data_IF_221445045226
#
_entry.id   IF_221445045226
#
_cell.length_a   1.000
_cell.length_b   1.000
_cell.length_c   1.000
_cell.angle_alpha   90.00
_cell.angle_beta   90.00
_cell.angle_gamma   90.00
#
_symmetry.space_group_name_H-M   'P 1'
#
loop_
_entity.id
_entity.type
_entity.pdbx_description
1 polymer ?
#
# COMPACT_ATOMS: atom_id res chain seq x y z
N UNK A 1 -33.72 -16.04 -26.24
CA UNK A 1 -32.41 -16.18 -25.52
C UNK A 1 -32.20 -14.58 -24.48
N UNK A 2 -32.07 -15.21 -22.91
CA UNK A 2 -31.85 -14.32 -22.24
C UNK A 2 -30.37 -13.45 -22.81
N UNK A 3 -30.67 -12.39 -22.54
CA UNK A 3 -28.98 -11.77 -23.08
C UNK A 3 -27.82 -12.31 -22.00
N UNK A 4 -28.04 -12.80 -21.00
CA UNK A 4 -27.27 -13.78 -20.05
C UNK A 4 -26.78 -15.19 -20.61
N UNK A 5 -27.63 -15.59 -21.20
CA UNK A 5 -27.34 -16.80 -22.01
C UNK A 5 -26.59 -16.78 -23.60
N UNK A 6 -26.60 -15.15 -24.27
CA UNK A 6 -25.97 -15.57 -25.10
C UNK A 6 -24.53 -15.07 -24.37
N UNK A 7 -24.38 -14.71 -23.41
CA UNK A 7 -22.77 -14.38 -23.11
C UNK A 7 -22.51 -15.73 -22.25
N UNK A 8 -23.09 -16.66 -21.59
CA UNK A 8 -22.96 -17.97 -21.59
C UNK A 8 -22.35 -18.78 -22.85
N UNK A 9 -23.24 -18.50 -23.73
CA UNK A 9 -22.76 -19.21 -24.95
C UNK A 9 -21.14 -18.85 -25.64
N UNK A 10 -20.96 -17.39 -25.53
CA UNK A 10 -19.59 -17.00 -25.76
C UNK A 10 -18.75 -17.76 -24.79
N UNK A 11 -18.82 -17.83 -23.62
CA UNK A 11 -18.02 -18.61 -22.58
C UNK A 11 -17.97 -19.45 -22.70
N UNK A 12 -18.65 -20.85 -23.49
CA UNK A 12 -18.37 -22.26 -23.65
C UNK A 12 -17.30 -21.96 -24.79
N UNK A 13 -17.85 -21.37 -25.55
CA UNK A 13 -17.07 -21.10 -26.80
C UNK A 13 -15.30 -20.69 -26.37
N UNK A 14 -14.91 -19.70 -25.75
CA UNK A 14 -13.44 -19.50 -25.19
C UNK A 14 -13.10 -21.00 -24.38
N UNK A 15 -14.14 -21.39 -23.40
CA UNK A 15 -13.34 -22.91 -22.95
C UNK A 15 -12.98 -23.73 -24.30
N UNK A 16 -13.88 -23.79 -25.00
CA UNK A 16 -13.26 -24.68 -25.75
C UNK A 16 -12.12 -24.59 -26.69
N UNK A 17 -11.93 -23.34 -26.98
CA UNK A 17 -11.03 -22.84 -27.35
C UNK A 17 -9.25 -23.09 -26.79
N UNK A 18 -9.33 -22.96 -25.25
CA UNK A 18 -8.30 -23.48 -25.03
C UNK A 18 -8.28 -24.58 -24.29
N UNK A 19 -9.26 -25.06 -24.00
CA UNK A 19 -9.10 -27.18 -23.59
C UNK A 19 -8.10 -27.47 -24.18
N UNK A 20 -7.63 -27.52 -25.48
CA UNK A 20 -6.84 -28.45 -26.29
C UNK A 20 -5.10 -27.77 -25.91
N UNK A 21 -5.12 -26.57 -25.79
CA UNK A 21 -3.37 -25.96 -25.32
C UNK A 21 -3.61 -26.71 -23.69
N UNK A 22 -4.59 -26.00 -22.51
CA UNK A 22 -4.35 -26.80 -21.78
C UNK A 22 -4.24 -27.84 -21.25
N UNK A 23 -5.14 -28.60 -21.48
CA UNK A 23 -5.01 -29.96 -21.52
C UNK A 23 -3.24 -31.04 -22.02
N UNK A 24 -2.89 -30.21 -22.80
CA UNK A 24 -1.59 -30.49 -23.47
C UNK A 24 -0.56 -29.99 -22.09
N UNK A 25 -0.88 -28.41 -21.63
CA UNK A 25 0.18 -28.38 -20.20
C UNK A 25 -0.15 -28.78 -19.22
N UNK A 26 -0.93 -29.81 -18.82
CA UNK A 26 -1.50 -30.41 -17.68
C UNK A 26 -0.80 -31.76 -18.01
N UNK A 27 -0.79 -32.08 -19.15
CA UNK A 27 -0.24 -33.58 -19.54
C UNK A 27 1.95 -33.36 -19.28
N UNK A 28 2.00 -31.95 -19.52
CA UNK A 28 3.47 -31.41 -19.50
C UNK A 28 3.56 -31.45 -18.35
N UNK A 29 2.96 -31.00 -17.19
CA UNK A 29 3.09 -30.55 -15.54
C UNK A 29 3.28 -31.96 -15.29
N UNK A 30 2.47 -33.13 -15.38
CA UNK A 30 2.08 -34.40 -14.63
C UNK A 30 3.37 -35.06 -14.98
N UNK A 31 4.08 -34.72 -16.41
CA UNK A 31 5.84 -35.07 -16.54
C UNK A 31 6.82 -34.30 -15.99
N UNK A 32 6.37 -33.66 -15.49
CA UNK A 32 7.77 -32.62 -14.44
C UNK A 32 8.37 -32.22 -15.61
N UNK A 33 8.00 -31.61 -16.74
CA UNK A 33 8.99 -30.91 -17.89
C UNK A 33 8.22 -29.72 -17.53
N UNK A 34 9.60 -28.53 -17.83
CA UNK A 34 9.44 -27.36 -18.04
C UNK A 34 8.39 -26.54 -18.82
N UNK A 35 7.64 -25.86 -18.22
CA UNK A 35 6.90 -24.87 -18.91
C UNK A 35 7.72 -23.76 -19.95
N UNK A 36 7.27 -23.42 -21.34
CA UNK A 36 8.05 -22.99 -22.27
C UNK A 36 7.25 -21.28 -21.86
N UNK A 37 8.64 -19.79 -21.67
CA UNK A 37 8.03 -19.09 -21.80
C UNK A 37 6.26 -18.17 -22.61
N UNK A 38 6.62 -18.85 -23.85
CA UNK A 38 5.33 -18.63 -24.48
C UNK A 38 3.86 -19.14 -24.04
N UNK A 39 4.22 -20.16 -23.22
CA UNK A 39 3.35 -21.48 -23.10
C UNK A 39 2.72 -20.48 -20.94
N UNK A 40 3.68 -19.79 -20.91
CA UNK A 40 3.19 -18.75 -19.21
C UNK A 40 3.02 -17.75 -19.60
N UNK A 41 2.99 -17.07 -20.60
CA UNK A 41 2.53 -15.50 -21.06
C UNK A 41 1.33 -15.86 -21.84
N UNK A 42 1.00 -17.05 -22.45
CA UNK A 42 -0.57 -17.47 -22.61
C UNK A 42 -1.24 -17.83 -21.48
N UNK A 43 -0.95 -18.58 -20.52
CA UNK A 43 -1.77 -18.48 -19.08
C UNK A 43 -2.03 -17.42 -18.70
N UNK A 44 -0.81 -16.44 -18.50
CA UNK A 44 -1.96 -14.88 -17.56
C UNK A 44 -2.28 -14.26 -18.99
N UNK A 45 -2.02 -14.31 -19.83
CA UNK A 45 -3.77 -13.76 -20.51
C UNK A 45 -4.70 -14.52 -21.51
N UNK A 46 -4.45 -14.79 -23.15
CA UNK A 46 -5.73 -15.32 -23.60
C UNK A 46 -6.09 -16.30 -22.30
N UNK A 47 -5.35 -17.64 -21.86
CA UNK A 47 -5.57 -18.68 -20.87
C UNK A 47 -6.59 -18.43 -19.94
N UNK A 48 -6.22 -17.51 -19.42
CA UNK A 48 -7.09 -16.98 -18.23
C UNK A 48 -8.52 -16.42 -18.56
N UNK A 49 -9.45 -17.54 -18.24
CA UNK A 49 -10.71 -17.04 -18.09
C UNK A 49 -11.70 -16.77 -17.12
N UNK A 50 -10.86 -16.25 -16.17
CA UNK A 50 -11.47 -15.76 -14.77
C UNK A 50 -12.49 -14.49 -14.76
N UNK A 51 -11.62 -13.48 -15.79
CA UNK A 51 -12.42 -12.17 -15.50
C UNK A 51 -13.63 -12.36 -16.49
N UNK A 52 -13.63 -13.52 -17.88
CA UNK A 52 -15.15 -13.84 -18.13
C UNK A 52 -16.25 -14.52 -18.00
N UNK A 53 -15.39 -15.63 -16.56
CA UNK A 53 -16.51 -15.98 -15.45
C UNK A 53 -17.24 -15.18 -14.36
N UNK A 54 -16.30 -14.34 -14.34
CA UNK A 54 -16.82 -13.62 -13.00
C UNK A 54 -17.79 -12.50 -13.59
N UNK A 55 -17.33 -11.51 -14.62
CA UNK A 55 -18.37 -11.10 -15.17
C UNK A 55 -19.98 -11.97 -15.99
N UNK A 56 -19.69 -12.90 -16.02
CA UNK A 56 -21.00 -13.50 -16.27
C UNK A 56 -22.09 -13.77 -15.24
N UNK A 57 -21.39 -14.63 -14.10
CA UNK A 57 -21.48 -14.67 -12.82
C UNK A 57 -22.51 -13.27 -12.29
N UNK A 58 -21.65 -12.17 -12.38
CA UNK A 58 -22.23 -10.92 -11.74
C UNK A 58 -23.41 -10.65 -12.85
N UNK A 59 -23.67 -10.65 -13.94
CA UNK A 59 -24.54 -10.53 -14.84
C UNK A 59 -26.09 -11.45 -14.53
N UNK A 60 -25.35 -12.62 -14.11
CA UNK A 60 -26.74 -13.96 -13.97
C UNK A 60 -26.95 -13.81 -12.66
N UNK A 61 -26.30 -13.31 -11.32
CA UNK A 61 -26.55 -13.11 -9.98
C UNK A 61 -27.58 -11.71 -10.10
N UNK A 62 -27.39 -10.69 -11.08
CA UNK A 62 -28.38 -9.42 -10.95
C UNK A 62 -29.56 -9.97 -11.46
N UNK A 63 -31.01 -9.35 -10.72
CA UNK A 63 -31.90 -8.92 -11.16
C UNK A 63 -32.42 -8.64 -11.89
N UNK A 64 -31.66 -7.45 -12.74
CA UNK A 64 -31.98 -7.13 -14.10
C UNK A 64 -30.78 -7.29 -14.61
N UNK A 65 -30.70 -7.41 -16.02
CA UNK A 65 -29.46 -6.80 -16.73
C UNK A 65 -29.03 -5.82 -17.16
N UNK A 66 -29.52 -4.93 -17.54
CA UNK A 66 -29.17 -3.35 -17.34
C UNK A 66 -28.87 -2.88 -16.26
N UNK A 67 -29.31 -2.96 -15.16
CA UNK A 67 -28.54 -2.19 -13.86
C UNK A 67 -27.32 -3.38 -13.87
N UNK A 68 -27.35 -4.33 -13.99
CA UNK A 68 -25.86 -4.96 -13.77
C UNK A 68 -24.90 -4.66 -14.41
N UNK A 69 -25.08 -4.64 -15.75
CA UNK A 69 -24.30 -3.88 -16.95
C UNK A 69 -23.97 -2.46 -16.78
N UNK A 70 -24.95 -1.71 -16.06
CA UNK A 70 -24.15 -0.27 -15.64
C UNK A 70 -23.37 -0.01 -14.51
N UNK A 71 -23.46 -1.33 -13.37
CA UNK A 71 -22.24 -1.44 -12.58
C UNK A 71 -21.09 -2.18 -12.80
N UNK A 72 -20.77 -2.69 -14.07
CA UNK A 72 -19.94 -3.03 -14.73
C UNK A 72 -19.07 -1.73 -14.95
N UNK A 73 -17.69 -2.08 -14.92
CA UNK A 73 -16.02 -1.12 -15.28
C UNK A 73 -15.90 -1.38 -16.62
N UNK A 74 -15.12 -0.39 -17.18
CA UNK A 74 -14.85 -0.49 -18.46
C UNK A 74 -14.15 -1.31 -19.33
N UNK A 75 -13.71 -2.09 -18.29
CA UNK A 75 -12.70 -3.12 -18.67
C UNK A 75 -13.83 -4.60 -18.87
N UNK A 76 -14.72 -4.93 -18.00
CA UNK A 76 -15.85 -5.83 -17.75
C UNK A 76 -17.18 -5.40 -18.98
N UNK A 77 -17.31 -4.07 -19.17
CA UNK A 77 -17.85 -4.28 -20.38
C UNK A 77 -17.19 -4.60 -21.61
N UNK A 78 -15.55 -3.99 -21.76
CA UNK A 78 -15.30 -4.34 -22.81
C UNK A 78 -15.57 -6.26 -23.13
N UNK A 79 -15.37 -6.94 -22.08
CA UNK A 79 -15.62 -8.31 -21.59
C UNK A 79 -16.94 -8.71 -22.44
N UNK A 80 -17.93 -8.32 -21.86
CA UNK A 80 -19.61 -8.40 -22.47
C UNK A 80 -19.35 -8.32 -24.10
N UNK A 81 -18.27 -7.24 -24.67
CA UNK A 81 -18.81 -6.77 -25.63
C UNK A 81 -18.07 -8.01 -26.40
N UNK A 82 -16.69 -8.95 -26.50
CA UNK A 82 -15.98 -9.98 -26.69
C UNK A 82 -16.91 -11.27 -26.34
N UNK A 83 -17.37 -11.57 -25.47
CA UNK A 83 -18.30 -12.69 -25.16
C UNK A 83 -19.58 -12.65 -26.07
N UNK A 84 -20.19 -11.69 -26.29
CA UNK A 84 -21.48 -11.81 -26.98
C UNK A 84 -21.33 -11.74 -28.81
N UNK A 85 -20.20 -10.85 -29.44
CA UNK A 85 -19.20 -11.05 -30.45
C UNK A 85 -18.84 -12.45 -30.76
N UNK A 86 -18.16 -13.55 -29.58
CA UNK A 86 -18.00 -14.71 -30.10
C UNK A 86 -19.48 -15.51 -29.81
N UNK A 87 -20.57 -15.09 -28.95
CA UNK A 87 -21.69 -16.11 -28.94
C UNK A 87 -22.48 -16.25 -30.80
N UNK A 88 -22.51 -14.81 -31.41
CA UNK A 88 -23.03 -14.16 -32.31
C UNK A 88 -22.15 -14.60 -33.64
N UNK A 89 -20.97 -14.74 -33.53
CA UNK A 89 -20.27 -15.35 -35.03
C UNK A 89 -20.40 -16.95 -35.15
N UNK A 90 -21.45 -17.40 -35.49
CA UNK A 90 -22.11 -18.61 -36.32
C UNK A 90 -21.24 -18.50 -37.34
N UNK A 91 -20.24 -19.13 -37.84
CA UNK A 91 -19.62 -19.87 -39.69
C UNK A 91 -18.91 -18.80 -39.84
N UNK A 92 -17.65 -18.57 -39.40
CA UNK A 92 -16.95 -18.30 -40.41
C UNK A 92 -15.45 -19.12 -39.79
N UNK A 93 -14.75 -20.50 -40.40
CA UNK A 93 -13.70 -20.84 -39.95
C UNK A 93 -12.50 -19.94 -40.36
N UNK A 94 -11.66 -19.95 -39.62
CA UNK A 94 -9.98 -19.46 -39.30
C UNK A 94 -10.16 -17.88 -40.77
N UNK A 95 -10.00 -16.93 -39.63
CA UNK A 95 -8.80 -15.77 -40.00
C UNK A 95 -8.02 -14.94 -38.69
N UNK A 96 -6.68 -15.29 -38.52
CA UNK A 96 -6.13 -14.39 -37.59
C UNK A 96 -6.19 -12.72 -38.15
N UNK A 97 -6.38 -11.96 -37.00
CA UNK A 97 -4.25 -11.27 -36.96
C UNK A 97 -4.69 -11.16 -35.70
N UNK A 98 -3.21 -11.43 -35.41
CA UNK A 98 -2.38 -10.90 -34.09
C UNK A 98 -2.09 -9.60 -33.96
N UNK A 99 -3.24 -8.50 -33.67
CA UNK A 99 -2.82 -7.55 -33.18
C UNK A 99 -1.88 -7.20 -31.71
N UNK A 100 -0.55 -7.53 -31.49
CA UNK A 100 0.74 -7.17 -30.10
C UNK A 100 0.25 -6.05 -30.08
N UNK A 101 -0.53 -6.11 -28.81
CA UNK A 101 -0.53 -4.57 -28.15
C UNK A 101 0.73 -4.81 -26.89
N UNK A 102 1.71 -4.67 -27.57
CA UNK A 102 3.06 -4.29 -26.62
C UNK A 102 2.39 -3.86 -25.13
N UNK A 103 2.51 -4.06 -24.05
CA UNK A 103 2.55 -3.54 -22.79
C UNK A 103 4.05 -2.93 -22.48
N UNK A 104 4.46 -1.80 -22.64
CA UNK A 104 5.83 -1.15 -22.57
C UNK A 104 6.54 -1.49 -20.68
N UNK A 105 7.51 -2.31 -21.16
CA UNK A 105 8.27 -2.33 -19.93
C UNK A 105 9.31 -1.58 -19.55
N UNK A 106 8.85 -0.43 -18.83
CA UNK A 106 9.71 0.85 -18.19
C UNK A 106 11.81 0.02 -17.80
N UNK A 107 11.73 0.06 -18.88
CA UNK A 107 13.30 -0.10 -18.76
C UNK A 107 14.35 1.41 -18.48
N UNK A 108 14.52 1.37 -17.08
CA UNK A 108 15.53 2.87 -16.65
C UNK A 108 17.08 2.25 -17.54
N UNK A 109 17.13 3.69 -17.90
CA UNK A 109 18.66 3.78 -18.38
C UNK A 109 19.73 4.56 -16.77
N UNK A 110 20.83 3.29 -16.54
CA UNK A 110 21.64 3.81 -15.91
C UNK A 110 22.89 4.68 -16.80
N UNK A 111 23.27 5.31 -16.14
CA UNK A 111 24.41 6.28 -17.27
C UNK A 111 25.63 6.04 -16.48
N UNK A 112 26.61 5.79 -16.81
CA UNK A 112 28.63 5.88 -16.49
C UNK A 112 28.60 6.81 -17.28
N UNK A 113 29.99 7.77 -16.68
CA UNK A 113 30.60 8.88 -17.23
C UNK A 113 31.34 8.31 -18.68
N UNK A 114 31.97 9.46 -19.08
CA UNK A 114 32.63 10.56 -18.84
C UNK A 114 32.87 11.67 -20.41
N UNK A 115 32.92 13.15 -20.26
CA UNK A 115 34.19 13.37 -20.84
C UNK A 115 33.99 15.20 -20.57
N UNK A 116 35.09 15.82 -20.10
CA UNK A 116 35.15 17.55 -20.10
C UNK A 116 36.38 17.76 -20.73
N UNK A 117 36.72 19.36 -21.24
CA UNK A 117 35.96 20.37 -20.63
C UNK A 117 35.67 21.58 -21.13
N UNK A 118 35.25 22.86 -20.84
CA UNK A 118 35.48 24.56 -20.84
C UNK A 118 35.04 24.99 -21.96
N UNK A 119 35.00 26.22 -21.98
CA UNK A 119 34.63 27.34 -20.97
C UNK A 119 33.81 28.89 -20.94
N UNK A 120 32.34 29.64 -20.37
CA UNK A 120 32.19 30.46 -20.13
C UNK A 120 31.42 30.70 -19.27
N UNK A 121 31.99 31.64 -18.52
CA UNK A 121 30.89 32.79 -17.70
C UNK A 121 30.79 32.27 -16.17
N UNK A 122 31.73 33.15 -15.29
CA UNK A 122 31.60 33.03 -13.60
C UNK A 122 30.59 34.38 -13.34
N UNK A 123 29.53 33.83 -12.23
CA UNK A 123 29.04 34.91 -12.08
C UNK A 123 29.20 34.28 -9.82
N UNK A 124 29.33 35.29 -9.31
CA UNK A 124 29.56 34.43 -7.81
C UNK A 124 28.62 34.13 -6.95
N UNK A 125 28.75 33.50 -6.29
CA UNK A 125 28.07 32.74 -5.48
C UNK A 125 28.15 33.57 -4.10
N UNK A 126 27.39 33.37 -3.34
CA UNK A 126 26.65 34.20 -2.07
C UNK A 126 26.43 32.57 -1.17
N UNK A 127 27.20 33.15 0.27
CA UNK A 127 27.39 32.17 0.86
C UNK A 127 25.82 31.72 1.50
N UNK A 128 25.77 30.29 1.52
CA UNK A 128 24.43 29.56 2.25
C UNK A 128 23.48 30.07 3.23
N UNK A 129 22.80 30.63 3.25
CA UNK A 129 21.41 30.74 4.57
C UNK A 129 20.68 29.98 4.27
N UNK A 130 20.75 29.00 4.84
CA UNK A 130 19.57 27.82 5.61
C UNK A 130 18.48 28.44 5.63
N UNK A 131 17.78 28.68 4.17
CA UNK A 131 16.03 28.60 4.84
C UNK A 131 15.37 28.39 5.94
N UNK A 132 15.46 28.98 7.09
CA UNK A 132 14.56 27.86 7.62
C UNK A 132 12.85 27.81 7.32
N UNK A 133 12.75 26.82 6.64
CA UNK A 133 11.30 26.15 6.45
C UNK A 133 10.39 26.66 7.65
N UNK A 134 8.93 27.36 7.46
CA UNK A 134 8.37 27.61 8.32
C UNK A 134 7.92 26.40 8.90
N UNK A 135 7.48 26.08 10.31
CA UNK A 135 6.93 25.60 11.23
C UNK A 135 5.96 25.66 11.54
N UNK A 136 4.67 24.60 11.98
CA UNK A 136 3.68 25.23 12.77
C UNK A 136 3.89 24.77 14.00
N UNK A 137 3.16 25.84 14.99
CA UNK A 137 3.53 25.29 16.08
C UNK A 137 2.69 24.11 16.64
N UNK A 138 3.41 23.34 18.03
CA UNK A 138 3.09 22.26 18.25
C UNK A 138 2.32 22.43 19.80
N UNK A 139 0.94 22.10 19.75
CA UNK A 139 -0.25 22.03 21.24
C UNK A 139 0.81 21.91 22.55
N UNK A 140 1.96 21.56 22.47
CA UNK A 140 2.78 21.89 23.94
C UNK A 140 3.43 22.94 23.97
N UNK A 141 4.01 23.74 22.09
CA UNK A 141 4.44 24.83 22.37
C UNK A 141 3.92 26.16 22.64
N UNK A 142 2.54 25.85 22.48
CA UNK A 142 1.66 26.83 22.48
C UNK A 142 1.20 27.07 24.07
N UNK A 143 1.05 26.00 24.76
CA UNK A 143 0.35 26.02 26.20
C UNK A 143 1.57 26.94 26.46
N UNK A 144 3.15 26.24 26.43
CA UNK A 144 3.92 27.09 26.73
C UNK A 144 4.27 28.65 27.05
N UNK A 145 3.38 28.47 25.55
CA UNK A 145 3.90 30.63 25.24
C UNK A 145 2.63 31.17 26.17
N UNK A 146 0.98 30.74 26.18
CA UNK A 146 0.45 31.06 26.86
C UNK A 146 0.97 31.15 28.74
N UNK A 147 1.23 30.26 29.04
CA UNK A 147 1.55 30.34 30.38
C UNK A 147 2.55 31.16 30.81
N UNK A 148 4.11 31.28 29.86
CA UNK A 148 4.81 32.21 30.09
C UNK A 148 3.84 33.59 29.95
N UNK A 149 2.89 34.05 28.67
CA UNK A 149 2.07 35.04 28.46
C UNK A 149 1.28 35.73 29.93
N UNK A 150 0.97 34.79 30.62
CA UNK A 150 0.03 34.77 31.87
C UNK A 150 0.93 35.41 32.92
N UNK A 151 2.24 34.53 33.04
CA UNK A 151 2.64 34.98 33.96
C UNK A 151 3.58 36.17 34.19
N UNK A 152 3.64 36.71 32.87
CA UNK A 152 4.76 38.05 32.34
C UNK A 152 3.53 39.45 32.01
N UNK A 153 2.79 39.44 32.81
CA UNK A 153 1.58 40.80 32.62
C UNK A 153 0.79 40.87 30.86
N UNK A 154 0.81 39.60 30.48
CA UNK A 154 -0.43 39.72 29.17
C UNK A 154 0.12 40.94 28.40
N UNK A 155 1.62 40.71 28.43
CA UNK A 155 1.72 41.94 27.04
C UNK A 155 2.17 40.90 26.05
N UNK A 156 1.16 40.91 24.86
CA UNK A 156 1.52 40.23 23.73
C UNK A 156 2.99 40.34 22.76
N UNK A 157 3.34 41.85 22.70
CA UNK A 157 4.76 42.11 22.03
C UNK A 157 5.85 41.58 22.83
N UNK A 158 5.70 41.45 24.01
CA UNK A 158 6.97 40.91 24.46
C UNK A 158 7.12 39.35 24.39
N UNK A 159 6.36 38.98 24.33
CA UNK A 159 5.64 37.44 24.36
C UNK A 159 6.11 37.23 23.14
N UNK A 160 5.71 37.64 22.00
CA UNK A 160 6.12 37.56 20.81
C UNK A 160 8.20 37.51 20.68
N UNK A 161 8.10 38.59 20.88
CA UNK A 161 10.17 38.90 20.62
C UNK A 161 10.44 37.79 21.99
N UNK A 162 9.64 37.48 23.12
CA UNK A 162 10.82 36.25 23.56
C UNK A 162 10.84 35.18 22.96
N UNK A 163 10.01 34.41 22.64
CA UNK A 163 9.62 33.16 21.88
C UNK A 163 10.68 32.96 20.65
N UNK A 164 10.15 34.23 19.53
CA UNK A 164 10.58 34.41 18.25
C UNK A 164 12.31 33.97 18.66
N UNK A 165 13.09 34.69 19.39
CA UNK A 165 14.90 33.97 19.75
C UNK A 165 14.46 32.70 20.19
N UNK A 166 13.46 32.14 21.17
CA UNK A 166 13.59 30.63 21.21
C UNK A 166 13.45 29.74 20.09
N UNK A 167 12.10 30.41 19.45
CA UNK A 167 12.08 29.57 18.33
C UNK A 167 11.85 30.28 17.03
N UNK A 168 12.97 30.71 16.05
CA UNK A 168 13.14 31.46 15.02
C UNK A 168 12.33 30.41 13.85
N UNK A 169 12.16 29.11 13.75
CA UNK A 169 11.58 28.31 12.43
C UNK A 169 9.95 28.65 12.69
N UNK A 170 9.46 28.88 13.97
CA UNK A 170 7.50 29.54 14.03
C UNK A 170 7.38 30.65 13.65
N UNK A 171 8.51 31.70 13.16
CA UNK A 171 8.61 32.99 13.16
C UNK A 171 7.11 33.76 13.32
N UNK A 172 6.91 33.52 15.01
CA UNK A 172 6.01 34.09 16.20
C UNK A 172 5.70 35.68 16.27
N UNK A 173 4.48 35.94 15.49
CA UNK A 173 4.21 37.69 15.22
C UNK A 173 3.12 38.09 16.50
N UNK A 174 3.22 39.21 17.12
CA UNK A 174 2.34 39.65 17.78
C UNK A 174 0.60 39.06 17.22
N UNK A 175 0.26 39.19 16.04
CA UNK A 175 -1.21 38.82 15.57
C UNK A 175 -1.25 37.24 15.64
N UNK A 176 -0.37 36.52 16.03
CA UNK A 176 -0.67 34.85 16.12
C UNK A 176 -0.51 34.55 17.77
N UNK A 177 -0.12 34.99 18.02
CA UNK A 177 -0.64 35.28 19.95
C UNK A 177 -1.70 35.96 20.46
N UNK A 178 -1.64 36.88 19.56
CA UNK A 178 -3.48 37.21 19.96
C UNK A 178 -4.60 36.15 19.87
N UNK A 179 -4.32 35.30 18.59
CA UNK A 179 -5.18 34.70 17.65
C UNK A 179 -5.23 33.07 18.97
N UNK A 180 -4.04 32.78 19.62
CA UNK A 180 -3.97 31.82 20.74
C UNK A 180 -4.81 32.53 21.69
N UNK A 181 -4.47 33.55 22.24
CA UNK A 181 -5.12 33.95 23.07
C UNK A 181 -6.16 33.84 23.46
N UNK A 182 -7.07 34.60 22.36
CA UNK A 182 -8.06 34.66 22.08
C UNK A 182 -8.71 32.96 22.10
N UNK A 183 -8.70 32.25 22.19
CA UNK A 183 -8.61 30.63 22.06
C UNK A 183 -8.21 29.59 23.24
N UNK A 184 -7.63 30.37 23.71
CA UNK A 184 -6.92 29.84 25.20
C UNK A 184 -7.76 28.78 25.73
N UNK A 185 -8.65 29.02 26.21
CA UNK A 185 -9.45 27.69 26.57
C UNK A 185 -9.73 26.53 26.05
N UNK A 186 -9.82 26.57 24.83
CA UNK A 186 -9.59 25.31 23.72
C UNK A 186 -8.50 24.90 23.67
N UNK A 187 -7.30 25.70 23.70
CA UNK A 187 -5.84 24.93 23.70
C UNK A 187 -5.71 24.16 25.06
N UNK A 188 -6.13 24.45 26.25
CA UNK A 188 -5.78 24.15 27.32
C UNK A 188 -6.91 22.55 27.44
N UNK A 189 -7.89 22.91 27.22
CA UNK A 189 -9.22 21.73 27.22
C UNK A 189 -8.55 20.65 25.65
N UNK A 190 -8.12 20.85 25.25
CA UNK A 190 -7.39 20.20 23.98
C UNK A 190 -6.07 19.37 24.78
N UNK A 191 -5.34 20.22 25.33
CA UNK A 191 -4.08 19.65 25.86
C UNK A 191 -4.06 18.49 27.06
N UNK A 192 -5.62 18.50 27.59
CA UNK A 192 -5.62 17.63 29.00
C UNK A 192 -6.51 16.52 28.20
N UNK A 193 -7.29 16.55 26.92
CA UNK A 193 -8.33 15.29 26.45
C UNK A 193 -6.81 14.29 25.97
N UNK A 194 -5.48 15.47 25.19
CA UNK A 194 -4.72 14.95 24.39
C UNK A 194 -3.58 13.85 24.79
N UNK A 195 -3.43 12.66 24.54
CA UNK A 195 -2.14 11.85 24.91
C UNK A 195 -1.10 12.75 24.80
N UNK A 196 0.55 12.05 25.24
CA UNK A 196 1.78 12.96 25.30
C UNK A 196 2.09 12.82 23.29
N UNK A 197 1.68 11.73 22.80
CA UNK A 197 1.90 11.67 21.23
C UNK A 197 1.20 12.85 20.28
N UNK A 198 -0.22 13.37 21.11
CA UNK A 198 -1.28 14.35 20.44
C UNK A 198 -0.65 15.85 20.81
N UNK A 199 0.04 15.44 22.01
CA UNK A 199 0.29 17.11 22.24
C UNK A 199 1.74 17.42 21.66
N UNK A 200 2.47 16.27 21.23
CA UNK A 200 3.45 16.43 19.87
C UNK A 200 3.24 16.77 18.63
N UNK A 201 1.92 16.86 18.41
CA UNK A 201 1.33 16.94 17.11
C UNK A 201 1.27 18.55 16.68
N UNK A 202 1.76 18.66 15.58
CA UNK A 202 1.50 20.22 14.66
C UNK A 202 0.32 20.85 14.22
N UNK A 203 -0.26 19.34 13.81
CA UNK A 203 -1.91 20.05 13.27
C UNK A 203 -2.87 18.52 13.82
N UNK A 204 -4.49 19.04 14.23
CA UNK A 204 -5.57 17.99 14.48
C UNK A 204 -5.30 17.50 13.40
N UNK A 205 -5.33 16.05 13.10
CA UNK A 205 -5.96 15.85 11.58
C UNK A 205 -7.13 15.24 12.08
N UNK A 206 -7.84 15.89 11.44
CA UNK A 206 -9.53 15.50 11.71
C UNK A 206 -9.65 14.91 10.46
N UNK A 207 -9.71 13.37 10.05
CA UNK A 207 -10.12 12.56 8.90
C UNK A 207 -11.45 13.20 8.74
N UNK A 208 -11.69 12.88 7.41
CA UNK A 208 -12.99 13.23 6.82
C UNK A 208 -14.03 12.69 7.00
N UNK A 209 -13.57 10.91 7.45
CA UNK A 209 -14.42 10.34 8.23
C UNK A 209 -14.01 9.71 9.58
N UNK A 210 -13.84 10.81 10.55
CA UNK A 210 -13.51 10.11 11.96
C UNK A 210 -14.93 8.95 12.16
N UNK A 211 -15.31 8.90 12.15
CA UNK A 211 -16.69 6.75 12.46
C UNK A 211 -15.47 5.83 11.72
N UNK A 212 -15.29 6.18 10.41
CA UNK A 212 -14.61 4.73 9.86
C UNK A 212 -13.24 5.04 10.32
N UNK A 213 -12.64 6.29 10.48
CA UNK A 213 -11.06 6.36 11.42
C UNK A 213 -11.56 5.49 12.84
N UNK A 214 -12.06 5.73 13.24
CA UNK A 214 -11.96 5.27 14.93
C UNK A 214 -12.40 3.35 14.39
N UNK A 215 -13.25 3.12 13.99
CA UNK A 215 -13.86 1.35 13.19
C UNK A 215 -12.48 0.70 13.04
N UNK A 216 -11.51 1.45 12.30
CA UNK A 216 -10.20 1.29 11.59
C UNK A 216 -8.98 1.07 12.47
N UNK A 217 -9.24 2.09 13.69
CA UNK A 217 -7.73 2.22 14.33
C UNK A 217 -8.05 0.82 15.45
N UNK A 218 -9.30 1.05 15.75
CA UNK A 218 -10.10 -0.52 16.58
C UNK A 218 -9.92 -2.20 16.40
N UNK A 219 -9.99 -1.87 15.01
CA UNK A 219 -9.46 -2.88 14.07
C UNK A 219 -7.94 -3.56 14.31
N UNK A 220 -7.37 -2.60 14.07
CA UNK A 220 -5.79 -2.60 13.87
C UNK A 220 -5.46 -3.07 15.42
N UNK A 221 -5.43 -2.56 16.23
CA UNK A 221 -5.37 -2.65 17.69
C UNK A 221 -5.65 -3.96 17.83
N UNK A 222 -6.65 -4.89 17.73
CA UNK A 222 -7.28 -5.88 17.73
C UNK A 222 -6.29 -7.00 16.41
N UNK A 223 -6.18 -6.49 15.82
CA UNK A 223 -5.49 -7.03 14.54
C UNK A 223 -4.27 -7.94 15.21
N UNK A 224 -3.24 -6.42 15.70
CA UNK A 224 -2.07 -6.52 16.52
C UNK A 224 -1.86 -7.37 17.50
N UNK A 225 -2.72 -7.29 18.18
CA UNK A 225 -3.16 -8.48 19.45
C UNK A 225 -3.01 -10.07 18.92
N UNK A 226 -4.06 -10.11 17.96
CA UNK A 226 -3.95 -11.33 17.27
C UNK A 226 -2.52 -11.86 16.32
N UNK A 227 -1.62 -11.00 16.26
CA UNK A 227 -0.52 -11.17 15.63
C UNK A 227 -1.05 -11.55 13.95
N UNK A 228 -1.97 -10.58 13.33
CA UNK A 228 -2.26 -11.01 12.04
C UNK A 228 -1.05 -9.64 11.73
N UNK A 229 -1.39 -10.22 10.02
CA UNK A 229 -0.35 -9.33 9.49
C UNK A 229 -0.94 -9.03 8.33
N UNK A 230 -0.79 -7.35 8.88
CA UNK A 230 -1.63 -6.18 8.18
C UNK A 230 -0.85 -5.72 7.07
N UNK A 231 -1.45 -6.07 6.22
CA UNK A 231 -1.05 -5.42 4.29
C UNK A 231 -1.23 -4.35 4.31
N UNK A 232 -0.73 -3.66 3.38
CA UNK A 232 -1.35 -2.01 3.12
C UNK A 232 -2.48 -2.47 2.54
N UNK A 233 -2.95 -3.08 1.93
CA UNK A 233 -4.03 -3.60 0.88
C UNK A 233 -5.43 -4.24 1.94
N UNK A 234 -4.90 -4.89 2.65
CA UNK A 234 -6.25 -5.31 3.73
C UNK A 234 -6.77 -4.36 4.13
N UNK A 235 -5.35 -3.09 5.14
CA UNK A 235 -6.10 -2.08 5.68
C UNK A 235 -6.95 -0.95 4.70
N UNK A 236 -6.78 -0.73 3.02
CA UNK A 236 -7.32 -0.45 1.86
C UNK A 236 -8.66 -1.14 2.08
N UNK A 237 -9.02 -2.64 1.61
CA UNK A 237 -9.93 -3.18 1.92
C UNK A 237 -10.84 -2.88 2.92
N UNK A 238 -10.80 -3.05 4.16
CA UNK A 238 -11.03 -2.81 5.70
C UNK A 238 -11.40 -1.21 5.92
N UNK A 239 -11.00 -0.54 5.47
CA UNK A 239 -11.87 0.65 5.37
C UNK A 239 -12.75 0.79 4.45
N UNK A 240 -12.80 0.88 3.16
CA UNK A 240 -14.08 0.04 1.94
C UNK A 240 -15.30 -0.45 2.93
N UNK A 241 -15.05 -1.53 4.12
CA UNK A 241 -15.99 -2.26 4.15
C UNK A 241 -16.73 -1.53 5.16
N UNK A 242 -15.77 -1.18 6.05
CA UNK A 242 -16.29 -0.05 6.87
C UNK A 242 -16.92 1.19 6.20
N UNK A 243 -16.76 1.73 5.54
CA UNK A 243 -17.63 2.97 4.83
C UNK A 243 -18.42 2.61 4.07
N UNK A 244 -18.70 1.37 3.41
CA UNK A 244 -20.06 0.72 3.00
C UNK A 244 -20.73 0.33 4.39
N UNK A 245 -20.61 0.10 5.43
CA UNK A 245 -21.11 0.37 6.78
C UNK A 245 -21.68 0.97 7.42
N UNK A 246 -21.01 2.15 7.17
CA UNK A 246 -21.19 3.27 7.85
C UNK A 246 -22.62 4.31 6.82
N UNK A 247 -22.65 4.05 5.53
CA UNK A 247 -23.62 4.09 4.35
C UNK A 247 -22.67 5.40 3.85
N UNK A 248 -21.56 5.68 3.54
CA UNK A 248 -20.72 6.55 3.19
C UNK A 248 -21.12 6.22 1.58
N UNK A 249 -21.73 7.35 0.84
CA UNK A 249 -21.65 7.21 -0.91
C UNK A 249 -20.01 7.31 -1.19
N UNK A 250 -20.06 6.52 -2.14
CA UNK A 250 -18.85 6.03 -2.96
C UNK A 250 -18.37 7.76 -3.60
N UNK A 251 -18.83 8.64 -3.88
CA UNK A 251 -18.67 10.03 -4.26
C UNK A 251 -17.75 10.71 -2.96
N UNK A 252 -18.51 10.58 -1.88
CA UNK A 252 -17.76 11.05 -0.55
C UNK A 252 -16.45 10.28 -0.06
N UNK A 253 -16.26 9.24 -0.89
CA UNK A 253 -15.16 8.56 -0.40
C UNK A 253 -13.82 8.85 -0.35
N UNK A 254 -12.76 9.24 0.92
CA UNK A 254 -11.72 9.48 0.66
C UNK A 254 -10.51 8.45 -0.37
N UNK A 255 -10.07 9.38 -1.02
CA UNK A 255 -8.65 8.54 -1.95
C UNK A 255 -7.92 7.88 -0.98
N UNK A 256 -7.99 6.28 -0.97
CA UNK A 256 -7.29 5.68 -0.10
C UNK A 256 -5.82 5.74 -1.16
N UNK A 257 -5.00 6.51 -1.44
CA UNK A 257 -3.88 6.86 -2.28
C UNK A 257 -2.70 6.15 -1.27
N UNK A 258 -1.59 5.75 -1.54
CA UNK A 258 -0.68 5.38 -1.09
C UNK A 258 0.24 6.67 0.10
N UNK A 259 -0.65 8.19 -0.17
CA UNK A 259 -0.03 8.92 1.19
C UNK A 259 -1.20 8.59 2.48
N UNK A 260 -2.56 8.14 1.90
CA UNK A 260 -3.00 8.27 3.24
C UNK A 260 -3.10 6.78 3.92
N UNK A 261 -2.44 5.73 3.22
CA UNK A 261 -1.69 4.92 3.65
C UNK A 261 -0.80 4.76 4.83
N UNK A 262 0.31 6.06 4.33
CA UNK A 262 1.77 6.27 4.57
C UNK A 262 1.07 6.85 6.75
N UNK A 263 0.41 8.13 6.01
CA UNK A 263 -0.10 8.72 7.31
C UNK A 263 -0.53 7.73 8.40
N UNK A 264 -1.56 6.75 7.80
CA UNK A 264 -2.18 5.63 8.40
C UNK A 264 -0.66 4.84 9.10
N UNK A 265 -0.52 4.37 8.70
CA UNK A 265 0.74 3.55 9.32
C UNK A 265 1.16 4.40 10.14
N UNK A 266 1.84 5.78 9.89
CA UNK A 266 2.62 6.60 11.41
C UNK A 266 1.67 6.49 11.86
N UNK A 267 0.51 6.98 12.15
CA UNK A 267 -0.50 7.11 13.14
C UNK A 267 -0.76 6.48 13.99
N UNK A 268 -0.85 4.71 13.58
CA UNK A 268 -0.78 3.49 14.33
C UNK A 268 0.68 3.30 14.77
N UNK A 269 1.93 3.87 14.11
CA UNK A 269 2.91 3.17 15.06
C UNK A 269 2.73 1.67 14.08
N UNK A 270 2.66 1.55 13.13
CA UNK A 270 2.86 0.53 11.68
C UNK A 270 4.29 0.33 11.66
N UNK A 271 4.98 -0.86 11.90
CA UNK A 271 6.13 -0.83 11.04
C UNK A 271 6.18 -1.95 10.26
N UNK A 272 7.02 -2.15 8.85
CA UNK A 272 6.91 -2.57 8.22
C UNK A 272 8.21 -3.92 8.80
N UNK A 273 8.10 -4.91 9.01
CA UNK A 273 8.59 -5.88 9.19
C UNK A 273 9.08 -7.10 8.01
N UNK A 274 10.17 -7.28 7.62
CA UNK A 274 10.84 -8.10 6.86
C UNK A 274 11.31 -9.50 7.51
N UNK A 275 9.94 -10.70 6.73
CA UNK A 275 9.71 -11.86 7.03
C UNK A 275 11.27 -12.55 6.46
N UNK A 276 12.38 -12.92 6.97
CA UNK A 276 12.76 -13.98 6.60
C UNK A 276 12.26 -15.55 6.11
N UNK A 277 12.20 -15.99 5.37
CA UNK A 277 11.28 -17.25 5.23
C UNK A 277 12.35 -18.15 5.24
N UNK A 278 11.63 -19.62 5.76
CA UNK A 278 12.04 -21.03 6.45
C UNK A 278 12.44 -20.81 7.71
N UNK A 279 12.87 -19.86 8.08
CA UNK A 279 13.48 -20.05 9.93
C UNK A 279 12.30 -20.16 10.81
N UNK A 280 11.32 -19.58 10.26
CA UNK A 280 9.98 -19.76 10.90
C UNK A 280 9.15 -20.96 10.66
N UNK A 281 9.38 -21.84 10.16
CA UNK A 281 8.43 -22.94 9.84
C UNK A 281 8.46 -24.29 11.01
N UNK A 282 9.82 -24.23 11.28
CA UNK A 282 10.23 -25.32 12.58
C UNK A 282 9.27 -24.68 13.69
N UNK A 283 9.07 -25.45 14.61
CA UNK A 283 7.81 -25.53 15.99
C UNK A 283 9.18 -25.51 16.86
N UNK A 284 9.46 -24.74 17.93
CA UNK A 284 10.45 -23.99 18.48
C UNK A 284 10.48 -25.20 19.60
N UNK A 285 10.31 -25.86 19.87
CA UNK A 285 10.19 -27.55 21.20
C UNK A 285 11.30 -28.40 20.31
N UNK A 286 11.07 -28.71 18.74
CA UNK A 286 11.73 -29.69 18.05
C UNK A 286 13.35 -28.69 18.00
N UNK A 287 13.22 -27.32 17.37
CA UNK A 287 14.55 -26.57 17.41
C UNK A 287 15.00 -27.01 18.49
N UNK A 288 15.17 -26.28 19.71
CA UNK A 288 15.99 -26.15 21.43
C UNK A 288 16.40 -28.40 21.08
N UNK A 289 15.16 -29.11 20.82
CA UNK A 289 15.87 -30.49 21.49
C UNK A 289 17.11 -31.20 20.37
N UNK A 290 17.21 -30.20 18.67
CA UNK A 290 17.91 -30.24 17.96
C UNK A 290 19.45 -29.81 18.21
N UNK A 291 19.26 -28.62 18.84
CA UNK A 291 20.00 -27.70 19.30
C UNK A 291 21.13 -28.12 20.24
N UNK A 292 20.37 -29.22 21.31
CA UNK A 292 20.84 -29.92 22.85
C UNK A 292 21.83 -31.22 21.59
N UNK A 293 20.97 -31.80 20.71
CA UNK A 293 21.49 -32.47 20.41
C UNK A 293 22.81 -32.31 19.98
N UNK A 294 22.84 -31.20 18.83
CA UNK A 294 24.45 -31.17 18.24
C UNK A 294 25.32 -30.23 18.99
N UNK A 295 24.72 -29.70 20.63
CA UNK A 295 25.87 -29.57 21.54
C UNK A 295 26.44 -30.73 21.75
N UNK A 296 25.84 -31.70 22.06
CA UNK A 296 25.88 -32.98 23.03
C UNK A 296 27.14 -33.54 22.08
N UNK A 297 26.87 -33.89 20.63
CA UNK A 297 26.98 -34.37 19.72
C UNK A 297 28.99 -33.30 19.66
N UNK A 298 29.22 -32.22 19.48
CA UNK A 298 30.28 -31.25 19.58
C UNK A 298 31.20 -31.73 20.44
N UNK A 299 30.38 -31.32 21.89
CA UNK A 299 31.35 -32.02 23.01
C UNK A 299 32.11 -33.75 22.99
N UNK A 300 31.11 -34.83 22.18
CA UNK A 300 31.44 -36.28 22.28
C UNK A 300 32.79 -36.21 21.43
N UNK A 301 32.65 -35.86 20.60
CA UNK A 301 33.32 -35.52 19.55
C UNK A 301 34.62 -34.85 19.03
N UNK A 302 35.08 -33.98 20.64
CA UNK A 302 35.89 -33.19 20.57
C UNK A 302 36.08 -31.90 19.71
N UNK A 303 35.18 -31.49 19.07
CA UNK A 303 35.44 -30.45 17.72
C UNK A 303 35.79 -29.53 18.42
N UNK A 304 36.65 -28.67 17.67
CA UNK A 304 37.49 -27.00 18.31
C UNK A 304 36.52 -26.41 17.54
N UNK A 305 36.14 -25.38 17.82
CA UNK A 305 35.33 -23.92 17.44
C UNK A 305 35.44 -23.68 16.48
N UNK A 306 36.46 -23.51 15.92
CA UNK A 306 37.48 -22.97 14.28
C UNK A 306 37.04 -24.56 13.16
N UNK A 307 36.56 -25.15 13.93
CA UNK A 307 36.26 -26.79 12.66
C UNK A 307 34.32 -27.00 12.42
N UNK A 308 34.19 -25.42 13.31
CA UNK A 308 32.16 -25.47 13.15
C UNK A 308 31.61 -24.87 12.06
N UNK A 309 31.23 -25.12 10.93
CA UNK A 309 30.82 -23.89 9.89
C UNK A 309 29.44 -23.84 10.17
N UNK A 310 28.79 -22.87 10.06
CA UNK A 310 27.45 -22.28 9.53
C UNK A 310 27.16 -22.45 8.77
N UNK A 311 26.62 -23.49 7.82
CA UNK A 311 26.03 -23.46 6.10
C UNK A 311 24.68 -23.08 6.21
N UNK A 312 23.83 -22.52 5.15
CA UNK A 312 23.30 -22.21 4.90
C UNK A 312 22.59 -21.85 3.33
N UNK A 313 21.62 -22.53 2.98
CA UNK A 313 21.49 -22.74 1.52
C UNK A 313 21.18 -21.16 0.55
N UNK A 314 22.21 -21.13 -0.36
CA UNK A 314 22.45 -20.02 -0.68
C UNK A 314 21.78 -19.83 -2.23
N UNK A 315 20.86 -19.64 -2.43
CA UNK A 315 20.13 -20.06 -3.50
C UNK A 315 20.75 -18.70 -4.61
N UNK A 316 21.85 -19.74 -5.70
CA UNK A 316 22.46 -18.52 -7.03
C UNK A 316 21.36 -17.78 -7.95
N UNK A 317 21.85 -17.13 -7.81
CA UNK A 317 21.04 -16.27 -9.16
C UNK A 317 21.90 -16.20 -10.33
N UNK A 318 21.46 -17.20 -11.25
CA UNK A 318 22.03 -16.39 -12.82
C UNK A 318 21.50 -15.37 -13.29
N UNK A 319 21.96 -14.18 -13.58
CA UNK A 319 21.72 -13.18 -14.60
C UNK A 319 21.72 -13.42 -16.24
#
# INVERSE_FOLDING_TARGET
>A
MTPVEVLKKGLTKLHDQIRERKAKLEVKLKASQPISEVDEDWLDGDGNLIDEERVVETLDSASDYEQGLARLDSQDKTVVQKLQKLAESGSRKNDAPSKKQKRKASKFPCLTASDTPTPAGEKPLNPLAESQKKENATLKQRIEILDWHNANGRVQKKTASHFHAIYPSLKIKQPLVSAWVKNEARWRAEYESSGASARSAKKVCQTQHPEVAEMLDLWVSKAMADKLLLTGEVLRQKWKTFADLTGVPDDKRINLSDGWLSCFKVRNNLKNMKRHGEAASAPPDTVEKERLCLQELIKKEGYKPHNIFNADESSLFYA
#
